data_IF_015420954211
#
_entry.id   IF_015420954211
#
_cell.length_a   1.000
_cell.length_b   1.000
_cell.length_c   1.000
_cell.angle_alpha   90.00
_cell.angle_beta   90.00
_cell.angle_gamma   90.00
#
_symmetry.space_group_name_H-M   'P 1'
#
loop_
_entity.id
_entity.type
_entity.pdbx_description
1 polymer ?
#
# COMPACT_ATOMS: atom_id res chain seq x y z
N UNK A 1 20.85 41.30 -43.74
CA UNK A 1 21.28 40.15 -44.65
C UNK A 1 21.00 38.97 -45.13
N UNK A 2 19.51 39.47 -45.92
CA UNK A 2 19.27 38.15 -46.61
C UNK A 2 18.75 37.29 -46.78
N UNK A 3 17.19 36.54 -46.28
CA UNK A 3 16.93 35.61 -46.41
C UNK A 3 16.89 34.78 -47.65
N UNK A 4 16.56 33.21 -47.26
CA UNK A 4 15.63 32.48 -48.71
C UNK A 4 15.39 31.56 -47.84
N UNK A 5 13.78 31.57 -48.32
CA UNK A 5 12.61 30.36 -48.16
C UNK A 5 12.76 29.43 -49.10
N UNK A 6 12.67 28.16 -48.91
CA UNK A 6 12.00 27.55 -50.02
C UNK A 6 10.97 26.07 -49.13
N UNK A 7 10.13 26.59 -50.41
CA UNK A 7 8.85 26.06 -50.31
C UNK A 7 8.98 24.48 -50.89
N UNK A 8 7.84 23.08 -50.37
CA UNK A 8 6.92 22.35 -51.09
C UNK A 8 7.15 20.91 -50.71
N UNK A 9 6.36 20.25 -50.11
CA UNK A 9 5.33 19.95 -51.27
C UNK A 9 4.52 18.84 -50.36
N UNK A 10 3.49 18.99 -50.24
CA UNK A 10 2.23 18.22 -49.78
C UNK A 10 2.01 16.68 -50.45
N UNK A 11 2.17 15.31 -49.37
CA UNK A 11 1.35 14.22 -50.97
C UNK A 11 0.55 13.95 -49.87
N UNK A 12 -0.89 13.84 -50.29
CA UNK A 12 -2.24 13.38 -49.63
C UNK A 12 -1.96 11.83 -50.70
N UNK A 13 -1.65 11.06 -49.85
CA UNK A 13 -2.60 9.52 -50.31
C UNK A 13 -4.02 9.04 -49.33
N UNK A 14 -4.68 8.36 -50.52
CA UNK A 14 -5.85 8.48 -50.31
C UNK A 14 -6.29 6.90 -49.21
N UNK A 15 -7.19 6.84 -48.46
CA UNK A 15 -7.87 5.52 -48.04
C UNK A 15 -8.34 5.04 -48.95
N UNK A 16 -8.23 3.55 -48.88
CA UNK A 16 -8.66 2.43 -49.24
C UNK A 16 -9.53 1.52 -48.40
N UNK A 17 -10.93 1.73 -48.31
CA UNK A 17 -11.77 0.49 -47.38
C UNK A 17 -12.16 -0.28 -48.03
N UNK A 18 -11.75 -1.06 -47.18
CA UNK A 18 -12.22 -3.00 -47.49
C UNK A 18 -13.14 -3.28 -46.77
N UNK A 19 -14.48 -3.22 -47.66
CA UNK A 19 -15.69 -4.07 -46.66
C UNK A 19 -15.13 -5.37 -46.78
N UNK A 20 -15.95 -6.13 -45.70
CA UNK A 20 -16.04 -7.82 -45.03
C UNK A 20 -17.03 -7.86 -45.40
N UNK A 21 -17.30 -9.09 -46.32
CA UNK A 21 -18.66 -9.93 -46.39
C UNK A 21 -18.86 -10.77 -45.66
N UNK A 22 -19.74 -11.56 -44.82
CA UNK A 22 -20.31 -12.07 -43.85
C UNK A 22 -21.06 -13.43 -44.57
N UNK A 23 -20.47 -14.57 -44.72
CA UNK A 23 -21.51 -15.44 -45.43
C UNK A 23 -22.22 -16.18 -44.73
N UNK A 24 -23.25 -16.67 -44.83
CA UNK A 24 -24.19 -17.25 -43.84
C UNK A 24 -24.42 -18.59 -44.80
N UNK A 25 -23.65 -19.64 -43.95
CA UNK A 25 -23.59 -20.82 -44.44
C UNK A 25 -24.93 -21.92 -43.87
N UNK A 26 -26.15 -21.92 -44.39
CA UNK A 26 -26.91 -22.97 -43.87
C UNK A 26 -26.62 -24.35 -43.98
N UNK A 27 -26.82 -24.83 -42.66
CA UNK A 27 -26.69 -26.78 -42.84
C UNK A 27 -27.95 -27.52 -42.44
N UNK A 28 -27.97 -28.26 -43.83
CA UNK A 28 -29.18 -29.42 -44.33
C UNK A 28 -28.98 -30.44 -43.15
N UNK A 29 -30.34 -30.87 -43.13
CA UNK A 29 -30.43 -32.03 -42.03
C UNK A 29 -30.45 -33.35 -43.38
N UNK A 30 -29.55 -34.14 -43.42
CA UNK A 30 -30.06 -35.76 -43.36
C UNK A 30 -30.02 -36.75 -42.53
N UNK A 31 -31.12 -37.04 -42.92
CA UNK A 31 -32.50 -37.96 -42.20
C UNK A 31 -31.38 -39.27 -42.54
N UNK A 32 -31.00 -40.10 -41.32
CA UNK A 32 -30.04 -41.48 -41.34
C UNK A 32 -31.39 -42.43 -41.04
N UNK A 33 -31.10 -43.60 -42.23
CA UNK A 33 -32.15 -44.85 -42.00
C UNK A 33 -31.64 -45.85 -40.64
N UNK A 34 -32.28 -46.39 -39.69
CA UNK A 34 -31.93 -47.43 -38.81
C UNK A 34 -31.77 -48.49 -39.48
N UNK A 35 -30.77 -49.39 -38.89
CA UNK A 35 -30.60 -50.78 -38.89
C UNK A 35 -30.60 -51.60 -38.30
N UNK A 36 -30.47 -52.94 -37.47
CA UNK A 36 -31.17 -53.25 -36.75
C UNK A 36 -29.90 -53.90 -35.57
N UNK A 37 -30.09 -54.07 -34.49
CA UNK A 37 -28.93 -54.15 -33.72
C UNK A 37 -28.70 -55.69 -33.26
N UNK A 38 -27.02 -56.31 -33.54
CA UNK A 38 -26.64 -57.55 -33.26
C UNK A 38 -26.59 -56.99 -31.66
N UNK A 39 -26.77 -58.23 -30.77
CA UNK A 39 -26.56 -59.04 -29.60
C UNK A 39 -24.94 -58.42 -29.06
N UNK A 40 -24.31 -57.74 -28.32
CA UNK A 40 -23.67 -57.71 -27.23
C UNK A 40 -23.47 -57.79 -25.66
N UNK A 41 -22.65 -58.77 -25.34
CA UNK A 41 -22.65 -58.84 -23.99
C UNK A 41 -22.77 -57.49 -23.15
N UNK A 42 -23.12 -57.59 -22.09
CA UNK A 42 -23.08 -56.89 -21.01
C UNK A 42 -21.38 -56.55 -20.25
N UNK A 43 -21.29 -55.58 -20.85
CA UNK A 43 -20.25 -55.10 -20.07
C UNK A 43 -20.15 -54.00 -18.75
N UNK A 44 -19.62 -54.51 -17.83
CA UNK A 44 -19.77 -54.02 -17.05
C UNK A 44 -19.21 -52.59 -16.73
N UNK A 45 -20.26 -51.61 -16.02
CA UNK A 45 -20.73 -50.46 -15.34
C UNK A 45 -19.08 -50.05 -14.77
N UNK A 46 -18.48 -49.74 -15.75
CA UNK A 46 -17.23 -48.38 -14.95
C UNK A 46 -18.48 -47.02 -14.85
N UNK A 47 -17.73 -46.76 -13.26
CA UNK A 47 -18.61 -45.88 -12.61
C UNK A 47 -17.50 -44.50 -12.67
N UNK A 48 -17.82 -43.56 -13.98
CA UNK A 48 -17.05 -42.72 -14.40
C UNK A 48 -17.64 -41.93 -12.93
N UNK A 49 -16.03 -41.21 -12.27
CA UNK A 49 -16.08 -40.88 -11.53
C UNK A 49 -16.24 -39.35 -11.96
N UNK A 50 -17.00 -38.54 -11.72
CA UNK A 50 -16.98 -37.14 -12.33
C UNK A 50 -15.58 -36.07 -12.04
N UNK A 51 -14.95 -35.33 -12.66
CA UNK A 51 -14.02 -34.71 -12.22
C UNK A 51 -14.55 -33.67 -11.08
N UNK A 52 -13.49 -33.55 -10.03
CA UNK A 52 -13.65 -32.84 -8.62
C UNK A 52 -13.50 -31.78 -9.33
N UNK A 53 -14.77 -30.76 -8.43
CA UNK A 53 -15.09 -29.48 -9.00
C UNK A 53 -13.68 -28.67 -8.82
N UNK A 54 -13.58 -27.63 -9.95
CA UNK A 54 -12.32 -26.69 -9.06
C UNK A 54 -12.23 -26.21 -8.41
N UNK A 55 -10.92 -25.60 -7.33
CA UNK A 55 -10.90 -25.45 -5.95
C UNK A 55 -11.43 -23.99 -5.86
N UNK A 56 -12.22 -23.60 -5.26
CA UNK A 56 -12.90 -22.18 -5.27
C UNK A 56 -12.03 -21.48 -4.73
N UNK A 57 -11.65 -20.27 -5.46
CA UNK A 57 -10.61 -19.49 -5.74
C UNK A 57 -10.61 -18.86 -3.84
N UNK A 58 -9.05 -18.45 -3.82
CA UNK A 58 -8.68 -18.22 -2.36
C UNK A 58 -9.20 -16.53 -2.24
N UNK A 59 -9.60 -16.97 -0.76
CA UNK A 59 -10.91 -15.76 -0.29
C UNK A 59 -9.70 -14.92 0.68
N UNK A 60 -9.96 -13.80 0.42
CA UNK A 60 -9.41 -12.63 1.50
C UNK A 60 -8.98 -13.09 2.88
N UNK A 61 -8.66 -13.08 3.87
CA UNK A 61 -9.27 -13.08 5.54
C UNK A 61 -9.78 -11.89 5.88
N UNK A 62 -11.20 -11.82 6.66
CA UNK A 62 -11.70 -10.61 7.05
C UNK A 62 -11.18 -9.67 8.19
N UNK A 63 -11.52 -8.57 8.23
CA UNK A 63 -10.75 -7.74 9.21
C UNK A 63 -10.83 -8.33 10.76
N UNK A 64 -9.96 -8.46 11.21
CA UNK A 64 -9.77 -8.34 12.93
C UNK A 64 -10.60 -7.56 14.23
N UNK A 65 -11.05 -6.53 13.28
CA UNK A 65 -11.74 -5.35 14.57
C UNK A 65 -13.28 -5.75 14.53
N UNK A 66 -13.34 -5.78 16.07
CA UNK A 66 -15.05 -5.88 16.26
C UNK A 66 -15.78 -4.92 15.91
N UNK A 67 -16.53 -5.05 15.04
CA UNK A 67 -17.34 -3.77 14.55
C UNK A 67 -18.37 -3.25 15.12
N UNK A 68 -18.27 -2.83 16.93
CA UNK A 68 -19.11 -2.93 18.00
C UNK A 68 -18.65 -1.32 18.15
N UNK A 69 -20.55 -0.57 18.37
CA UNK A 69 -20.78 0.80 18.90
C UNK A 69 -20.36 0.63 20.42
N UNK A 70 -19.07 1.65 20.94
CA UNK A 70 -19.66 1.47 22.61
C UNK A 70 -20.54 2.55 23.01
N UNK A 71 -20.63 2.17 24.44
CA UNK A 71 -21.78 2.76 24.91
C UNK A 71 -21.14 4.08 25.73
N UNK A 72 -21.47 4.96 26.22
CA UNK A 72 -21.24 6.24 26.86
C UNK A 72 -19.92 6.04 27.66
N UNK A 73 -18.77 6.41 27.85
CA UNK A 73 -17.88 6.13 28.86
C UNK A 73 -17.39 4.68 28.66
N UNK A 74 -17.50 3.74 27.87
CA UNK A 74 -16.69 2.90 27.35
C UNK A 74 -15.37 3.60 26.56
N UNK A 75 -14.19 2.54 27.60
CA UNK A 75 -12.72 3.20 26.45
C UNK A 75 -13.01 2.44 25.36
N UNK A 76 -12.09 3.02 24.33
CA UNK A 76 -11.94 2.18 23.28
C UNK A 76 -11.14 1.32 23.33
N UNK A 77 -10.73 0.11 22.12
CA UNK A 77 -9.57 -0.61 22.33
C UNK A 77 -8.42 0.64 22.25
N UNK A 78 -7.43 -0.24 22.40
CA UNK A 78 -5.69 0.27 21.61
C UNK A 78 -5.57 0.00 20.30
N UNK A 79 -6.09 0.81 19.23
CA UNK A 79 -5.59 0.23 17.75
C UNK A 79 -4.14 0.49 17.50
N UNK A 80 -3.37 0.12 17.00
CA UNK A 80 -1.93 0.11 16.34
C UNK A 80 -2.17 -0.18 14.94
N UNK A 81 -1.52 0.60 13.87
CA UNK A 81 -1.58 1.16 12.84
C UNK A 81 -0.51 0.29 12.31
N UNK A 82 -0.05 -0.34 11.72
CA UNK A 82 1.59 -0.61 11.21
C UNK A 82 1.27 -0.43 10.14
N UNK A 83 2.21 0.16 9.08
CA UNK A 83 2.53 0.19 7.89
C UNK A 83 3.83 0.78 7.40
N UNK A 84 3.78 -0.15 6.12
CA UNK A 84 5.15 0.35 5.53
C UNK A 84 5.78 0.69 4.24
N UNK A 85 6.06 1.62 4.09
CA UNK A 85 6.47 3.12 2.75
C UNK A 85 7.11 1.93 2.06
N UNK A 86 6.71 2.22 0.61
CA UNK A 86 7.73 1.78 -0.77
C UNK A 86 8.24 0.04 -0.67
N UNK A 87 6.98 -0.45 -0.13
CA UNK A 87 6.87 -1.95 -0.18
C UNK A 87 7.87 -2.48 -1.59
N UNK A 88 8.85 -2.74 -1.54
CA UNK A 88 9.33 -3.84 -2.54
C UNK A 88 9.94 -4.96 -2.22
N UNK A 89 10.53 -5.91 -3.42
CA UNK A 89 10.67 -6.95 -3.07
C UNK A 89 12.25 -6.90 -1.80
N UNK A 90 12.07 -7.74 -0.61
CA UNK A 90 12.60 -7.87 0.06
C UNK A 90 12.62 -8.89 1.21
N UNK A 91 13.28 -9.42 1.44
CA UNK A 91 13.45 -10.79 2.67
C UNK A 91 12.22 -10.52 4.16
N UNK A 92 12.23 -8.99 4.43
CA UNK A 92 11.13 -8.60 6.01
C UNK A 92 9.99 -8.96 4.90
N UNK A 93 9.52 -8.95 4.16
CA UNK A 93 8.21 -9.77 4.16
C UNK A 93 7.90 -10.87 4.56
N UNK A 94 8.19 -11.78 4.55
CA UNK A 94 8.30 -13.26 5.49
C UNK A 94 8.10 -13.16 6.88
N UNK A 95 9.18 -12.49 7.29
CA UNK A 95 9.03 -11.67 9.08
C UNK A 95 8.15 -11.03 9.30
N UNK A 96 7.00 -10.47 8.49
CA UNK A 96 5.75 -9.52 8.64
C UNK A 96 4.69 -10.16 8.48
N UNK A 97 4.87 -10.91 7.41
CA UNK A 97 3.93 -11.91 7.38
C UNK A 97 3.33 -12.94 8.36
N UNK A 98 4.89 -13.75 8.70
CA UNK A 98 4.93 -14.33 9.96
C UNK A 98 4.28 -14.29 11.20
N UNK A 99 5.09 -13.25 11.41
CA UNK A 99 4.77 -12.42 12.96
C UNK A 99 2.97 -12.08 12.96
N UNK A 100 2.86 -10.92 12.19
CA UNK A 100 1.19 -10.84 11.96
C UNK A 100 0.02 -11.88 11.68
N UNK A 101 0.52 -12.94 11.44
CA UNK A 101 -0.07 -14.21 10.92
C UNK A 101 -0.30 -14.82 12.69
N UNK A 102 0.53 -15.15 13.05
CA UNK A 102 0.81 -15.55 14.52
C UNK A 102 0.05 -14.59 15.53
N UNK A 103 0.04 -13.54 15.80
CA UNK A 103 -0.77 -12.57 16.50
C UNK A 103 -1.71 -12.38 16.01
N UNK A 104 -2.78 -12.58 14.73
CA UNK A 104 -3.59 -11.89 14.56
C UNK A 104 -3.81 -10.54 13.79
N UNK A 105 -2.68 -9.75 13.55
CA UNK A 105 -2.37 -8.22 13.56
C UNK A 105 -2.16 -8.14 11.87
N UNK A 106 -2.93 -7.00 11.41
CA UNK A 106 -3.12 -6.44 10.09
C UNK A 106 -1.85 -5.23 10.44
N UNK A 107 -1.23 -5.01 8.86
CA UNK A 107 -0.65 -3.78 8.48
C UNK A 107 -0.96 -3.44 7.07
N UNK A 108 -0.29 -2.29 6.62
CA UNK A 108 -0.76 -1.63 5.66
C UNK A 108 0.89 -1.80 4.89
N UNK A 109 0.10 -1.95 3.45
CA UNK A 109 1.59 -1.84 2.59
C UNK A 109 1.12 -0.83 1.52
N UNK A 110 2.27 0.23 1.67
CA UNK A 110 2.15 1.28 0.84
C UNK A 110 3.13 1.06 0.14
N UNK A 111 2.10 0.71 -1.22
CA UNK A 111 3.66 0.42 -2.53
C UNK A 111 3.87 1.12 -3.70
N UNK A 112 4.90 1.47 -4.23
CA UNK A 112 5.69 2.01 -5.03
C UNK A 112 5.63 1.67 -5.92
N UNK A 113 4.63 2.77 -7.37
CA UNK A 113 4.02 2.27 -8.37
C UNK A 113 5.88 1.48 -9.66
N UNK A 114 7.09 2.05 -9.45
CA UNK A 114 8.28 1.71 -9.98
C UNK A 114 8.28 0.21 -9.80
N UNK A 115 7.93 -0.36 -8.87
CA UNK A 115 8.10 -1.50 -8.42
C UNK A 115 6.98 -2.91 -9.00
N UNK A 116 6.17 -2.02 -10.24
CA UNK A 116 5.54 -2.87 -11.39
C UNK A 116 6.08 -3.16 -12.32
N UNK A 117 7.44 -2.15 -12.49
CA UNK A 117 7.85 -2.51 -14.10
C UNK A 117 9.31 -2.68 -13.52
N UNK A 118 9.87 -3.49 -15.22
CA UNK A 118 11.22 -4.33 -14.93
C UNK A 118 12.42 -3.22 -15.17
N UNK A 119 13.51 -3.22 -14.61
CA UNK A 119 14.51 -2.15 -15.17
C UNK A 119 14.77 -1.61 -17.00
N UNK A 120 14.08 -2.62 -17.70
CA UNK A 120 14.42 -2.04 -18.89
C UNK A 120 13.23 -1.57 -19.76
N UNK A 121 11.92 -1.69 -18.57
CA UNK A 121 10.63 -1.27 -19.00
C UNK A 121 10.48 0.34 -18.31
N UNK A 122 11.58 0.90 -17.58
CA UNK A 122 11.21 1.86 -16.62
C UNK A 122 10.86 3.14 -17.59
N UNK A 123 10.87 3.23 -18.81
CA UNK A 123 10.44 4.41 -19.98
C UNK A 123 8.99 4.67 -19.89
N UNK A 124 8.16 3.49 -19.13
CA UNK A 124 6.74 3.60 -19.04
C UNK A 124 5.98 4.35 -17.85
N UNK A 125 7.22 5.02 -17.36
CA UNK A 125 7.36 5.83 -15.68
C UNK A 125 7.65 7.12 -16.34
N UNK A 126 6.74 8.67 -15.89
CA UNK A 126 7.59 9.79 -16.19
C UNK A 126 7.19 10.91 -15.33
N UNK A 127 7.99 10.96 -14.50
CA UNK A 127 7.34 11.54 -12.55
C UNK A 127 7.03 13.19 -13.73
N UNK A 128 6.12 14.21 -12.60
CA UNK A 128 6.43 15.55 -13.02
C UNK A 128 7.41 16.10 -12.92
N UNK A 129 7.39 16.89 -14.37
CA UNK A 129 8.78 17.60 -14.82
C UNK A 129 10.44 16.92 -14.72
N UNK A 130 10.30 15.39 -14.97
CA UNK A 130 11.16 14.59 -14.95
C UNK A 130 11.01 13.79 -16.50
N UNK A 131 12.12 13.13 -16.96
CA UNK A 131 12.18 12.38 -17.98
C UNK A 131 11.92 11.27 -17.87
N UNK A 132 11.23 10.48 -19.10
CA UNK A 132 10.54 8.95 -19.10
C UNK A 132 11.54 8.19 -18.57
N UNK A 133 11.30 7.38 -18.27
CA UNK A 133 12.58 6.54 -16.64
C UNK A 133 13.49 6.92 -15.63
N UNK A 134 12.87 7.69 -15.85
CA UNK A 134 14.09 9.06 -14.40
C UNK A 134 12.71 8.72 -13.30
N UNK A 135 14.13 8.49 -12.34
CA UNK A 135 13.14 7.99 -11.06
C UNK A 135 14.30 8.29 -9.83
N UNK A 136 13.99 8.72 -8.46
CA UNK A 136 14.82 8.61 -7.22
C UNK A 136 15.48 7.44 -6.67
N UNK A 137 14.42 6.27 -6.72
CA UNK A 137 14.85 5.03 -6.74
C UNK A 137 14.99 4.21 -7.32
N UNK A 138 15.31 2.92 -7.03
CA UNK A 138 15.52 1.31 -8.15
C UNK A 138 13.84 1.23 -8.53
N UNK A 139 13.86 0.95 -9.64
CA UNK A 139 12.34 -0.06 -10.80
C UNK A 139 12.59 -1.47 -9.41
N UNK A 140 11.59 -2.17 -10.49
CA UNK A 140 10.76 -3.50 -10.13
C UNK A 140 12.42 -4.44 -10.20
N UNK A 141 13.39 -4.51 -10.97
CA UNK A 141 14.34 -5.32 -11.42
C UNK A 141 14.34 -6.43 -12.74
N UNK A 142 14.25 -7.41 -12.24
CA UNK A 142 14.25 -7.89 -13.64
C UNK A 142 12.52 -8.48 -13.54
N UNK A 143 12.38 -9.41 -14.54
CA UNK A 143 11.13 -10.24 -14.64
C UNK A 143 10.41 -11.10 -13.29
N UNK A 144 11.76 -11.59 -12.62
CA UNK A 144 11.33 -12.82 -11.47
C UNK A 144 11.45 -12.04 -10.22
N UNK A 145 11.96 -10.73 -10.28
CA UNK A 145 11.80 -10.08 -9.25
C UNK A 145 10.19 -9.30 -9.52
N UNK A 146 9.59 -8.56 -10.52
CA UNK A 146 8.14 -8.13 -10.28
C UNK A 146 7.46 -9.73 -10.34
N UNK A 147 7.83 -10.53 -10.54
CA UNK A 147 6.66 -11.64 -10.19
C UNK A 147 6.64 -11.73 -9.02
N UNK A 148 8.06 -12.44 -8.09
CA UNK A 148 8.00 -12.32 -6.61
C UNK A 148 7.51 -11.35 -5.68
N UNK A 149 7.49 -10.02 -6.92
CA UNK A 149 6.70 -8.86 -6.02
C UNK A 149 5.55 -9.15 -6.04
N UNK A 150 4.88 -9.44 -7.05
CA UNK A 150 2.86 -9.69 -7.13
C UNK A 150 2.86 -10.50 -6.66
N UNK A 151 3.64 -11.60 -5.93
CA UNK A 151 3.23 -12.99 -5.21
C UNK A 151 2.88 -12.26 -3.78
N UNK A 152 3.85 -11.26 -3.72
CA UNK A 152 4.19 -11.02 -1.98
C UNK A 152 2.95 -10.14 -1.42
N UNK A 153 2.69 -9.22 -2.66
CA UNK A 153 1.60 -8.31 -2.87
C UNK A 153 0.06 -9.24 -2.84
N UNK A 154 -0.23 -10.29 -3.27
CA UNK A 154 -1.03 -11.43 -3.51
C UNK A 154 -1.23 -11.78 -1.73
N UNK A 155 -0.55 -12.60 -1.35
CA UNK A 155 -0.33 -13.13 -0.71
C UNK A 155 -0.61 -12.10 1.27
N UNK A 156 -0.13 -11.16 0.86
CA UNK A 156 -0.54 -9.83 1.94
C UNK A 156 -2.28 -9.10 1.91
N UNK A 157 -2.35 -9.30 1.01
CA UNK A 157 -3.63 -8.67 0.54
C UNK A 157 -4.77 -9.88 0.96
N UNK A 158 -4.50 -11.52 0.69
CA UNK A 158 -5.21 -12.65 1.05
C UNK A 158 -5.08 -12.65 2.79
N UNK A 159 -4.12 -12.31 3.12
CA UNK A 159 -4.00 -12.71 4.66
C UNK A 159 -4.95 -11.65 5.58
N UNK A 160 -5.44 -10.51 4.46
CA UNK A 160 -6.46 -9.20 5.32
C UNK A 160 -5.73 -8.25 5.21
N UNK A 161 -4.40 -7.91 4.87
CA UNK A 161 -3.86 -6.57 5.42
C UNK A 161 -4.44 -5.35 4.31
N UNK A 162 -4.12 -4.12 4.49
CA UNK A 162 -4.32 -3.23 3.69
C UNK A 162 -3.44 -3.12 2.62
N UNK A 163 -3.71 -2.67 1.40
CA UNK A 163 -3.04 -2.45 0.16
C UNK A 163 -3.05 -0.50 0.12
N UNK A 164 -2.17 0.33 0.54
CA UNK A 164 -2.32 1.79 0.16
C UNK A 164 -1.04 1.90 -0.76
N UNK A 165 -1.06 3.21 -0.91
CA UNK A 165 -0.04 3.65 -2.27
C UNK A 165 1.02 4.95 -1.72
N UNK A 166 2.26 5.07 -1.94
CA UNK A 166 3.42 5.34 -1.67
C UNK A 166 3.84 6.33 -3.64
N UNK A 167 2.62 6.36 -3.77
CA UNK A 167 3.19 6.72 -5.63
C UNK A 167 3.96 6.47 -6.07
N UNK A 168 4.77 6.82 -7.03
CA UNK A 168 5.68 5.97 -8.04
C UNK A 168 7.41 7.02 -7.64
N UNK A 169 7.69 7.42 -8.16
CA UNK A 169 9.03 8.33 -8.69
C UNK A 169 9.58 8.37 -7.43
N UNK A 170 9.62 8.95 -6.27
CA UNK A 170 10.06 9.81 -5.16
C UNK A 170 10.38 10.57 -5.17
N UNK A 171 10.85 11.69 -5.77
CA UNK A 171 11.05 12.54 -6.07
C UNK A 171 10.70 13.78 -4.72
N UNK A 172 12.41 13.59 -4.33
CA UNK A 172 12.29 14.66 -2.21
C UNK A 172 13.01 15.40 -2.57
N UNK A 173 13.12 16.12 -1.87
CA UNK A 173 13.55 17.86 -1.76
C UNK A 173 14.98 17.19 -1.68
N UNK A 174 15.95 18.25 -2.87
CA UNK A 174 17.65 18.06 -3.45
C UNK A 174 17.81 17.09 -4.86
N UNK A 175 16.00 16.78 -4.93
CA UNK A 175 16.13 16.21 -6.30
C UNK A 175 15.75 17.06 -7.55
N UNK A 176 15.76 17.99 -7.34
CA UNK A 176 14.96 18.35 -8.74
C UNK A 176 13.50 18.98 -8.63
N UNK A 177 12.94 19.20 -9.54
CA UNK A 177 11.08 19.64 -9.13
C UNK A 177 10.70 18.17 -8.18
N UNK A 178 9.96 18.20 -6.98
CA UNK A 178 9.96 17.45 -5.91
C UNK A 178 8.59 17.60 -4.98
N UNK A 179 7.69 16.70 -4.20
CA UNK A 179 6.62 17.07 -3.80
C UNK A 179 6.16 17.85 -3.38
N UNK A 180 7.08 18.76 -2.63
CA UNK A 180 6.97 20.04 -1.50
C UNK A 180 6.40 20.97 -2.86
N UNK A 181 6.79 21.28 -4.25
CA UNK A 181 6.66 22.18 -5.23
C UNK A 181 5.76 21.60 -6.49
N UNK A 182 4.79 20.68 -6.39
CA UNK A 182 4.20 19.87 -6.84
C UNK A 182 2.57 20.51 -6.68
N UNK A 183 2.01 20.68 -8.30
CA UNK A 183 0.24 21.24 -7.55
C UNK A 183 -0.57 19.90 -7.99
N UNK A 184 -2.06 19.98 -7.84
CA UNK A 184 -2.57 19.49 -7.77
C UNK A 184 -2.99 18.29 -8.95
N UNK A 185 -2.15 19.28 -10.39
CA UNK A 185 -2.50 18.50 -11.47
C UNK A 185 -1.16 17.50 -11.67
N UNK A 186 0.16 17.84 -10.77
CA UNK A 186 0.93 17.19 -10.83
C UNK A 186 0.86 15.56 -9.55
N UNK A 187 0.09 15.56 -8.78
CA UNK A 187 -0.35 15.05 -7.91
C UNK A 187 -1.35 14.03 -9.00
N UNK A 188 -2.10 14.30 -9.08
CA UNK A 188 -2.97 13.41 -10.01
C UNK A 188 -2.23 12.64 -11.24
N UNK A 189 -0.80 13.22 -11.71
CA UNK A 189 -0.29 12.91 -12.70
C UNK A 189 0.24 11.22 -11.93
N UNK A 190 1.40 11.79 -10.79
CA UNK A 190 1.54 10.46 -10.58
C UNK A 190 0.40 9.95 -9.89
N UNK A 191 -0.27 9.98 -9.37
CA UNK A 191 -1.58 8.66 -9.00
C UNK A 191 -1.93 7.84 -10.47
N UNK A 192 -2.39 8.78 -11.30
CA UNK A 192 -2.85 8.31 -12.33
C UNK A 192 -1.39 7.34 -13.19
N UNK A 193 -0.51 7.41 -12.66
CA UNK A 193 0.56 6.63 -13.55
C UNK A 193 0.85 5.63 -12.42
N UNK A 194 0.85 5.64 -10.96
CA UNK A 194 0.17 4.52 -10.19
C UNK A 194 -0.49 3.42 -10.37
N UNK A 195 -1.97 3.83 -10.58
CA UNK A 195 -2.74 3.29 -11.01
C UNK A 195 -2.76 2.50 -12.27
N UNK A 196 -2.39 3.19 -13.24
CA UNK A 196 -1.47 2.28 -15.13
C UNK A 196 -0.55 1.21 -14.63
N UNK A 197 0.42 1.53 -13.83
CA UNK A 197 1.57 0.73 -14.12
C UNK A 197 1.01 -0.33 -12.66
N UNK A 198 0.07 -0.53 -11.73
CA UNK A 198 -0.49 -1.25 -11.14
C UNK A 198 -1.20 -2.28 -11.82
N UNK A 199 -2.26 -1.52 -13.00
CA UNK A 199 -3.48 -2.17 -13.49
C UNK A 199 -2.59 -2.79 -15.19
N UNK A 200 -1.43 -2.32 -15.20
CA UNK A 200 -0.85 -2.74 -16.49
C UNK A 200 0.45 -3.59 -16.52
N UNK A 201 0.61 -3.84 -15.38
CA UNK A 201 2.35 -3.86 -15.17
C UNK A 201 2.25 -5.14 -16.17
N UNK A 202 1.43 -6.31 -16.27
CA UNK A 202 1.83 -7.12 -17.19
C UNK A 202 2.13 -6.62 -18.86
N UNK A 203 0.74 -6.06 -19.37
CA UNK A 203 1.19 -5.30 -20.69
C UNK A 203 2.89 -4.45 -20.39
N UNK A 204 3.12 -3.40 -20.07
CA UNK A 204 4.28 -2.57 -19.50
C UNK A 204 5.31 -3.74 -19.71
N UNK A 205 5.59 -4.91 -19.42
CA UNK A 205 6.66 -5.37 -19.16
C UNK A 205 6.42 -6.75 -20.10
N UNK A 206 5.71 -6.89 -21.34
CA UNK A 206 5.47 -7.81 -22.28
C UNK A 206 5.58 -9.61 -21.33
N UNK A 207 5.10 -9.52 -19.89
CA UNK A 207 5.17 -10.47 -19.12
C UNK A 207 3.58 -11.44 -18.87
N UNK A 208 3.02 -11.82 -19.45
CA UNK A 208 1.93 -12.58 -20.32
C UNK A 208 1.53 -13.54 -19.29
N UNK A 209 2.75 -14.12 -19.06
CA UNK A 209 2.40 -15.86 -18.51
C UNK A 209 2.61 -15.88 -16.78
N UNK A 210 2.94 -14.21 -16.24
CA UNK A 210 2.88 -14.23 -14.96
C UNK A 210 1.80 -13.82 -14.49
N UNK A 211 1.80 -14.33 -12.65
CA UNK A 211 0.62 -14.37 -11.94
C UNK A 211 -0.57 -13.25 -11.93
N UNK A 212 -2.08 -13.21 -11.58
CA UNK A 212 -2.78 -12.10 -11.36
C UNK A 212 -2.84 -11.24 -10.38
N UNK A 213 -2.43 -10.12 -10.45
CA UNK A 213 -2.63 -9.39 -9.18
C UNK A 213 -4.38 -9.39 -8.97
N UNK A 214 -4.54 -10.04 -7.70
CA UNK A 214 -5.46 -10.31 -7.04
C UNK A 214 -6.32 -9.05 -6.83
N UNK A 215 -5.93 -8.09 -6.70
CA UNK A 215 -6.95 -7.26 -5.93
C UNK A 215 -6.80 -5.54 -7.05
N UNK A 216 -7.64 -4.90 -7.08
CA UNK A 216 -7.71 -3.48 -7.96
C UNK A 216 -7.33 -2.52 -7.61
N UNK A 217 -7.71 -1.50 -8.15
CA UNK A 217 -7.60 0.17 -8.14
C UNK A 217 -8.76 0.63 -6.65
N UNK A 218 -9.63 -0.21 -6.33
CA UNK A 218 -11.10 0.27 -5.78
C UNK A 218 -10.18 -0.27 -4.34
N UNK A 219 -9.46 -1.41 -4.01
CA UNK A 219 -8.29 -1.67 -2.62
C UNK A 219 -7.80 -0.94 -2.31
N UNK A 220 -7.24 0.68 -2.96
CA UNK A 220 -5.93 1.26 -2.58
C UNK A 220 -7.01 2.62 -2.00
N UNK A 221 -7.09 2.69 -0.74
CA UNK A 221 -8.03 3.78 -0.56
C UNK A 221 -7.43 4.85 0.32
N UNK A 222 -6.00 4.92 0.55
CA UNK A 222 -5.17 6.11 0.83
C UNK A 222 -3.74 5.37 0.73
N UNK A 223 -2.96 6.33 1.21
CA UNK A 223 -1.53 5.69 1.26
C UNK A 223 -0.70 7.04 2.24
N UNK A 224 1.12 7.29 1.77
CA UNK A 224 1.66 8.23 2.29
C UNK A 224 2.42 8.94 1.34
N UNK A 225 2.97 10.51 1.02
CA UNK A 225 3.58 10.98 0.10
C UNK A 225 4.99 10.46 0.37
N UNK A 226 5.56 10.60 -0.49
CA UNK A 226 7.37 10.24 -0.48
C UNK A 226 7.86 11.12 0.43
N UNK A 227 8.77 10.89 1.17
CA UNK A 227 9.73 11.92 1.89
C UNK A 227 8.80 12.88 3.06
N UNK A 228 7.30 12.51 3.05
CA UNK A 228 6.59 12.88 3.85
C UNK A 228 6.36 14.81 3.14
N UNK A 229 6.49 14.62 1.72
CA UNK A 229 6.34 16.04 1.30
C UNK A 229 5.02 16.08 0.33
N UNK A 230 4.74 17.04 0.60
CA UNK A 230 3.34 17.68 -0.44
C UNK A 230 2.30 18.99 0.57
N UNK A 231 1.88 19.73 -0.08
CA UNK A 231 0.68 19.76 0.58
C UNK A 231 -0.44 20.05 0.68
N UNK A 232 -1.18 19.93 1.57
CA UNK A 232 -2.76 19.04 1.49
C UNK A 232 -3.69 19.90 0.46
N UNK A 233 -3.28 21.45 0.26
CA UNK A 233 -4.70 22.07 -0.50
C UNK A 233 -4.18 21.36 -1.77
N UNK A 234 -2.89 21.14 -2.57
CA UNK A 234 -2.98 20.05 -3.68
C UNK A 234 -3.29 18.98 -3.79
N UNK A 235 -3.00 18.28 -2.20
CA UNK A 235 -3.05 16.51 -2.35
C UNK A 235 -4.61 15.98 -2.02
N UNK A 236 -5.41 16.84 -1.37
CA UNK A 236 -6.90 16.85 -1.24
C UNK A 236 -8.01 16.71 -2.79
N UNK A 237 -7.33 18.01 -3.32
CA UNK A 237 -8.38 17.73 -4.67
C UNK A 237 -7.67 16.23 -5.38
N UNK A 238 -6.26 15.82 -5.67
CA UNK A 238 -6.02 14.56 -6.15
C UNK A 238 -6.73 13.41 -5.78
N UNK A 239 -6.50 13.10 -4.03
CA UNK A 239 -6.91 12.32 -3.79
C UNK A 239 -8.62 11.75 -3.65
N UNK A 240 -9.39 13.14 -3.78
CA UNK A 240 -10.75 12.38 -3.66
C UNK A 240 -11.15 12.35 -4.93
N UNK A 241 -10.15 12.47 -6.26
CA UNK A 241 -10.32 12.27 -7.48
C UNK A 241 -10.02 11.16 -8.02
N UNK A 242 -9.42 10.15 -6.83
CA UNK A 242 -8.82 9.05 -7.25
C UNK A 242 -9.68 7.82 -5.79
N UNK A 243 -10.73 8.41 -5.29
CA UNK A 243 -11.39 8.10 -4.50
C UNK A 243 -10.62 7.87 -3.52
N UNK A 244 -9.61 8.53 -2.92
CA UNK A 244 -9.04 7.91 -1.62
C UNK A 244 -9.59 8.64 -0.49
N UNK A 245 -9.58 7.86 0.61
CA UNK A 245 -10.30 8.37 2.23
C UNK A 245 -9.91 8.85 3.05
N UNK A 246 -8.50 8.17 2.74
CA UNK A 246 -7.60 8.47 4.26
C UNK A 246 -6.19 9.14 3.42
N UNK A 247 -5.47 9.64 4.30
CA UNK A 247 -4.17 9.74 4.36
C UNK A 247 -3.22 9.60 5.60
N UNK A 248 -2.07 9.54 5.23
CA UNK A 248 -0.52 9.08 6.38
C UNK A 248 0.88 10.48 6.12
N UNK A 249 0.36 11.51 5.08
CA UNK A 249 1.76 11.92 4.65
C UNK A 249 2.26 12.52 5.91
N UNK A 250 1.24 13.95 6.35
CA UNK A 250 1.83 14.53 7.62
C UNK A 250 2.66 14.49 8.34
N UNK A 251 3.33 14.65 8.78
CA UNK A 251 4.24 14.83 10.12
C UNK A 251 2.84 15.40 11.28
N UNK A 252 3.23 15.02 12.47
CA UNK A 252 1.92 15.36 13.39
C UNK A 252 2.51 17.44 13.36
N UNK A 253 1.21 17.99 13.15
CA UNK A 253 1.44 19.23 13.76
C UNK A 253 2.04 19.95 15.45
N UNK A 254 1.68 19.12 15.91
CA UNK A 254 1.38 19.41 17.51
C UNK A 254 2.01 18.25 18.02
N UNK A 255 3.15 17.86 18.89
CA UNK A 255 3.42 17.01 19.90
C UNK A 255 2.62 15.85 20.79
N UNK A 256 2.95 14.60 20.43
CA UNK A 256 2.16 14.04 20.97
C UNK A 256 0.94 13.10 20.31
N UNK A 257 0.76 12.03 20.77
CA UNK A 257 -0.44 10.96 20.22
C UNK A 257 -1.49 11.63 20.47
N UNK A 258 -2.77 12.05 19.38
CA UNK A 258 -3.75 12.05 19.39
C UNK A 258 -4.84 11.21 18.21
N UNK A 259 -6.01 11.56 18.50
CA UNK A 259 -7.13 10.95 17.60
C UNK A 259 -7.15 11.41 16.25
N UNK A 260 -6.94 10.90 14.84
CA UNK A 260 -7.02 11.20 14.05
C UNK A 260 -8.34 12.39 13.69
N UNK A 261 -8.34 12.96 13.27
CA UNK A 261 -9.24 13.91 12.48
C UNK A 261 -9.63 14.00 11.21
N UNK A 262 -10.89 14.14 10.20
CA UNK A 262 -10.83 15.15 9.04
C UNK A 262 -10.63 16.53 8.22
N UNK A 263 -9.91 16.56 7.17
CA UNK A 263 -9.19 17.47 6.78
C UNK A 263 -10.14 17.38 5.06
N UNK A 264 -10.93 18.68 5.14
CA UNK A 264 -11.58 18.52 3.49
C UNK A 264 -12.52 17.21 3.71
N UNK A 265 -12.95 15.96 4.26
CA UNK A 265 -13.87 14.89 3.91
C UNK A 265 -12.24 13.44 4.26
N UNK A 266 -11.18 13.97 3.80
CA UNK A 266 -10.05 13.00 4.25
C UNK A 266 -9.45 12.60 5.32
N UNK A 267 -9.65 11.41 5.81
CA UNK A 267 -8.90 11.03 7.14
C UNK A 267 -7.67 11.48 7.50
N UNK A 268 -7.02 11.88 7.78
CA UNK A 268 -5.55 12.19 8.40
C UNK A 268 -5.41 11.52 9.70
N UNK A 269 -4.37 10.66 9.25
CA UNK A 269 -3.30 10.03 10.27
C UNK A 269 -1.82 10.41 10.28
N UNK A 270 -1.33 11.75 11.22
CA UNK A 270 -0.61 12.04 11.10
C UNK A 270 0.57 11.31 11.72
N UNK A 271 1.96 11.05 10.87
CA UNK A 271 3.23 10.52 11.48
C UNK A 271 3.31 11.76 12.93
N UNK A 272 3.40 10.35 13.87
CA UNK A 272 3.71 10.97 15.18
C UNK A 272 4.71 11.73 15.53
N UNK A 273 4.49 12.75 16.13
CA UNK A 273 5.92 13.76 16.53
C UNK A 273 6.01 13.79 18.47
N UNK A 274 6.56 12.92 18.90
CA UNK A 274 6.54 12.44 20.61
C UNK A 274 7.92 12.31 20.91
N UNK A 275 7.81 12.29 21.91
CA UNK A 275 9.11 11.85 23.21
C UNK A 275 9.24 11.04 22.83
N UNK A 276 10.68 10.50 22.81
CA UNK A 276 11.47 9.22 22.42
C UNK A 276 12.41 9.03 23.46
N UNK A 277 12.28 8.23 24.77
CA UNK A 277 12.99 8.52 26.16
C UNK A 277 14.79 7.88 25.68
N UNK A 278 14.57 7.02 24.86
CA UNK A 278 16.12 6.58 24.33
C UNK A 278 16.71 7.77 23.83
N UNK A 279 16.50 8.85 22.95
CA UNK A 279 17.02 9.52 22.31
C UNK A 279 16.76 11.02 23.26
N UNK A 280 16.32 10.76 24.32
CA UNK A 280 16.29 12.16 25.19
C UNK A 280 15.63 13.63 24.75
N UNK A 281 14.62 13.29 23.58
CA UNK A 281 14.42 14.20 22.98
C UNK A 281 12.68 13.81 21.97
N UNK A 282 12.49 14.97 21.48
CA UNK A 282 11.13 14.94 20.52
C UNK A 282 11.55 14.27 19.38
N UNK A 283 10.75 13.74 18.63
CA UNK A 283 11.18 13.16 16.62
C UNK A 283 10.10 12.79 16.49
N UNK A 284 10.10 12.61 15.15
CA UNK A 284 9.10 11.95 14.36
C UNK A 284 9.32 10.66 14.62
N UNK A 285 8.51 9.65 14.60
CA UNK A 285 8.15 8.44 14.93
C UNK A 285 8.28 7.27 13.81
N UNK A 286 9.44 7.89 12.71
CA UNK A 286 9.42 7.12 11.58
C UNK A 286 10.64 6.33 11.73
N UNK A 287 11.21 4.68 11.34
CA UNK A 287 12.26 4.76 10.85
C UNK A 287 13.51 5.42 10.11
N UNK A 288 13.31 5.94 9.08
CA UNK A 288 14.45 6.89 8.66
C UNK A 288 14.38 7.85 10.22
N UNK A 289 13.62 8.94 10.76
CA UNK A 289 13.96 10.05 11.27
C UNK A 289 14.68 9.29 13.19
N UNK A 290 14.86 8.17 13.13
CA UNK A 290 15.49 7.44 14.53
C UNK A 290 17.10 7.11 14.23
N UNK A 291 16.74 6.56 12.56
CA UNK A 291 18.39 6.56 12.44
C UNK A 291 19.02 8.26 12.11
N UNK A 292 18.34 8.84 11.21
CA UNK A 292 18.90 10.08 11.11
C UNK A 292 19.33 10.84 12.70
N UNK A 293 18.18 11.17 13.93
CA UNK A 293 18.70 11.48 15.38
C UNK A 293 19.97 10.26 15.68
N UNK A 294 19.94 9.59 15.61
CA UNK A 294 21.12 8.20 16.28
C UNK A 294 22.48 9.15 15.68
N UNK A 295 22.46 8.72 14.26
CA UNK A 295 23.91 8.80 13.92
C UNK A 295 23.82 9.93 12.36
N UNK A 296 23.37 10.59 12.04
CA UNK A 296 22.74 11.35 10.54
C UNK A 296 23.01 9.97 9.53
N UNK A 297 21.84 9.25 10.00
CA UNK A 297 21.82 7.98 8.75
C UNK A 297 23.12 7.41 8.41
N UNK A 298 23.81 7.38 8.45
CA UNK A 298 25.07 6.61 8.26
C UNK A 298 25.12 5.15 8.82
N UNK A 299 25.22 4.49 8.05
CA UNK A 299 25.38 3.06 7.64
C UNK A 299 26.19 2.61 8.77
N UNK A 300 25.98 1.77 9.86
CA UNK A 300 26.98 1.75 11.13
C UNK A 300 26.61 0.42 11.91
N UNK A 301 26.60 -0.64 10.75
CA UNK A 301 25.80 -2.32 11.09
C UNK A 301 26.03 -2.47 12.55
N UNK A 302 27.37 -2.28 13.08
CA UNK A 302 27.60 -2.49 14.06
C UNK A 302 26.87 -2.17 15.56
N UNK A 303 25.86 -1.12 15.14
CA UNK A 303 25.35 -0.42 15.99
C UNK A 303 23.93 -0.52 16.08
N UNK A 304 23.43 -1.96 15.01
CA UNK A 304 22.11 -2.53 14.94
C UNK A 304 21.28 -2.61 16.43
N UNK A 305 22.10 -3.89 17.22
CA UNK A 305 21.86 -4.29 18.51
C UNK A 305 21.03 -3.10 19.57
N UNK A 306 22.00 -1.86 19.73
CA UNK A 306 21.44 -0.88 20.32
C UNK A 306 20.48 0.21 19.31
N UNK A 307 20.31 0.08 18.47
CA UNK A 307 19.27 0.93 17.75
C UNK A 307 17.75 0.16 17.65
N UNK A 308 17.68 -1.41 17.43
CA UNK A 308 16.59 -1.94 17.71
C UNK A 308 16.18 -1.71 19.16
N UNK A 309 17.05 -1.73 20.37
CA UNK A 309 16.38 -1.77 21.51
C UNK A 309 16.13 -0.32 21.66
N UNK A 310 16.88 0.91 21.15
CA UNK A 310 16.15 2.34 21.55
C UNK A 310 14.98 2.49 20.71
N UNK A 311 14.86 2.03 19.69
CA UNK A 311 13.20 2.15 18.49
C UNK A 311 12.58 1.26 19.50
N UNK A 312 12.80 -0.55 19.81
CA UNK A 312 11.13 -0.75 20.79
C UNK A 312 11.15 0.15 21.64
N UNK A 313 11.78 0.33 22.55
CA UNK A 313 11.51 0.85 24.25
C UNK A 313 11.04 2.41 23.78
N UNK A 314 11.13 3.13 22.61
CA UNK A 314 10.64 4.29 21.96
C UNK A 314 8.95 3.69 21.69
N UNK A 315 8.67 2.70 20.82
CA UNK A 315 7.41 2.00 20.52
C UNK A 315 6.59 1.37 21.81
N UNK A 316 7.34 1.25 22.76
CA UNK A 316 6.64 0.56 24.37
C UNK A 316 5.81 1.58 25.18
N UNK A 317 6.91 3.03 24.74
CA UNK A 317 6.78 4.28 25.18
C UNK A 317 5.46 4.11 25.14
N UNK A 318 5.30 4.49 23.95
CA UNK A 318 4.08 5.28 23.07
C UNK A 318 3.24 4.72 23.00
N UNK A 319 3.11 3.18 23.01
CA UNK A 319 1.81 2.62 23.30
C UNK A 319 0.99 2.47 25.24
N UNK A 320 2.19 2.53 25.82
CA UNK A 320 1.85 2.52 27.25
C UNK A 320 1.32 4.00 27.42
N UNK A 321 2.05 5.63 26.79
CA UNK A 321 1.19 6.37 27.04
C UNK A 321 -0.16 6.27 26.38
N UNK A 322 -0.59 5.78 25.27
CA UNK A 322 -1.64 5.88 24.63
C UNK A 322 -3.10 4.53 25.33
N UNK A 323 -2.18 3.88 25.75
CA UNK A 323 -3.50 2.68 26.31
C UNK A 323 -3.52 3.32 27.82
N UNK A 324 -3.01 3.79 28.45
CA UNK A 324 -3.14 4.07 29.89
C UNK A 324 -3.86 5.99 29.78
N UNK A 325 -3.27 6.17 28.86
CA UNK A 325 -4.12 7.82 28.40
C UNK A 325 -5.29 7.80 27.79
N UNK A 326 -5.10 8.49 26.41
CA UNK A 326 -6.28 8.85 25.52
C UNK A 326 -6.55 7.57 24.12
N UNK A 327 -6.01 6.51 24.36
CA UNK A 327 -6.22 5.36 23.44
C UNK A 327 -6.25 5.57 22.22
N UNK A 328 -5.59 7.02 21.72
CA UNK A 328 -5.44 7.66 20.29
C UNK A 328 -4.68 6.39 19.25
N UNK A 329 -5.42 5.97 17.91
CA UNK A 329 -4.60 4.87 17.53
C UNK A 329 -3.12 5.02 16.93
N UNK A 330 -1.93 4.23 17.23
CA UNK A 330 -1.18 4.32 17.08
C UNK A 330 -0.09 4.24 15.86
N UNK A 331 0.44 5.19 15.17
CA UNK A 331 0.52 4.96 13.78
C UNK A 331 2.38 4.59 14.19
N UNK A 332 2.44 3.29 13.76
CA UNK A 332 3.96 3.09 13.66
C UNK A 332 4.02 2.90 11.83
N UNK A 333 5.20 4.12 11.37
CA UNK A 333 5.83 3.93 10.09
C UNK A 333 7.38 3.25 10.12
N UNK A 334 7.23 2.46 8.83
CA UNK A 334 8.68 1.77 9.17
C UNK A 334 8.75 1.60 7.49
N UNK A 335 9.88 1.26 6.87
CA UNK A 335 10.67 0.87 5.47
C UNK A 335 10.71 -0.75 5.63
N UNK A 336 11.01 -1.38 4.54
CA UNK A 336 11.40 -2.66 4.37
C UNK A 336 13.16 -2.59 4.33
N UNK A 337 13.36 -1.38 4.26
CA UNK A 337 15.32 -1.36 4.18
C UNK A 337 15.91 -1.74 4.88
N UNK A 338 16.91 -2.31 4.73
CA UNK A 338 18.08 -3.22 5.70
C UNK A 338 19.31 -2.15 6.08
N UNK A 339 18.32 -0.93 6.24
CA UNK A 339 19.11 0.69 6.82
C UNK A 339 20.25 0.07 8.67
N UNK A 340 21.47 0.48 8.65
CA UNK A 340 22.21 0.73 9.48
C UNK A 340 22.25 -1.40 10.17
N UNK A 341 21.84 -2.49 9.42
CA UNK A 341 22.77 -3.96 9.40
C UNK A 341 20.97 -4.66 9.85
N UNK A 342 20.04 -3.60 8.95
CA UNK A 342 18.53 -4.08 9.46
C UNK A 342 17.84 -3.86 10.89
N UNK A 343 18.60 -2.83 11.53
CA UNK A 343 17.95 -2.88 13.09
C UNK A 343 16.23 -2.13 13.30
N UNK A 344 15.98 -1.68 12.22
CA UNK A 344 14.62 -1.32 12.00
C UNK A 344 13.43 -2.35 11.95
N UNK A 345 13.37 -3.13 11.25
CA UNK A 345 12.55 -4.16 10.98
C UNK A 345 12.53 -5.01 11.74
N UNK A 346 13.63 -5.58 12.60
CA UNK A 346 13.40 -6.11 14.30
C UNK A 346 12.90 -6.01 14.59
N UNK A 347 13.36 -4.77 15.40
CA UNK A 347 12.34 -3.48 16.19
C UNK A 347 11.38 -3.74 15.86
N UNK A 348 10.28 -3.24 14.92
CA UNK A 348 9.16 -3.16 14.99
C UNK A 348 8.41 -4.74 14.50
N UNK A 349 9.22 -5.84 14.20
CA UNK A 349 8.30 -7.10 14.16
C UNK A 349 8.63 -7.54 16.27
N UNK A 350 9.32 -7.08 16.66
CA UNK A 350 9.58 -7.51 18.16
C UNK A 350 8.07 -6.94 19.25
N UNK A 351 7.80 -5.43 18.25
CA UNK A 351 7.01 -4.58 19.17
C UNK A 351 5.22 -5.42 18.53
N UNK A 352 5.35 -5.87 17.02
CA UNK A 352 4.09 -6.38 17.17
C UNK A 352 3.67 -7.55 17.71
N UNK A 353 4.74 -8.12 17.37
CA UNK A 353 4.68 -9.82 18.28
C UNK A 353 4.00 -9.48 20.05
N UNK A 354 4.79 -8.39 20.58
CA UNK A 354 4.21 -8.09 21.84
C UNK A 354 3.30 -6.89 21.83
N UNK A 355 2.81 -6.37 21.38
CA UNK A 355 1.61 -5.60 21.58
C UNK A 355 0.73 -5.89 20.93
N UNK A 356 0.40 -6.69 19.64
CA UNK A 356 -1.12 -7.07 19.35
C UNK A 356 -1.55 -8.48 20.13
N UNK A 357 -0.68 -8.92 21.10
CA UNK A 357 -1.23 -10.35 22.04
C UNK A 357 -1.79 -9.00 23.41
N UNK A 358 -1.56 -7.92 23.62
CA UNK A 358 -2.03 -7.31 25.00
C UNK A 358 -3.53 -7.41 25.19
N UNK A 359 -3.99 -6.98 26.40
CA UNK A 359 -5.68 -7.04 26.35
C UNK A 359 -6.05 -5.51 25.47
N UNK A 360 -7.86 -6.06 25.45
CA UNK A 360 -8.08 -4.52 24.74
C UNK A 360 -7.22 -4.03 23.28
N UNK A 361 -6.20 -4.71 23.43
CA UNK A 361 -5.23 -3.95 21.78
C UNK A 361 -5.92 -4.69 20.34
N UNK A 362 -5.72 -4.12 19.30
CA UNK A 362 -6.23 -4.40 18.17
C UNK A 362 -4.93 -4.08 16.81
N UNK A 363 -4.15 -4.77 16.33
CA UNK A 363 -3.22 -4.35 15.08
C UNK A 363 -4.10 -4.28 14.19
N UNK A 364 -4.50 -3.48 13.63
CA UNK A 364 -5.51 -3.06 12.19
C UNK A 364 -4.98 -2.42 11.28
N UNK A 365 -5.58 -2.42 10.29
CA UNK A 365 -5.63 -1.79 8.83
C UNK A 365 -6.16 0.13 9.42
N UNK A 366 -5.84 0.66 8.56
CA UNK A 366 -6.22 2.02 8.34
C UNK A 366 -7.91 2.44 7.82
N UNK A 367 -8.14 1.79 7.12
CA UNK A 367 -9.52 1.39 6.65
C UNK A 367 -10.74 0.83 7.40
N UNK A 368 -10.02 -0.51 8.39
CA UNK A 368 -10.93 -1.08 9.19
C UNK A 368 -11.07 -0.05 10.65
N UNK A 369 -9.98 0.93 10.96
CA UNK A 369 -10.29 1.65 11.99
C UNK A 369 -10.78 2.58 11.95
N UNK A 370 -11.05 3.37 10.64
CA UNK A 370 -12.01 4.08 10.06
C UNK A 370 -13.22 3.68 10.18
N UNK A 371 -14.03 2.71 9.80
CA UNK A 371 -14.86 2.32 9.60
C UNK A 371 -15.53 2.08 10.92
N UNK A 372 -14.58 1.80 12.19
CA UNK A 372 -14.64 1.65 13.68
C UNK A 372 -15.50 3.06 13.72
N UNK A 373 -14.29 3.98 13.78
CA UNK A 373 -14.61 5.17 14.27
C UNK A 373 -16.04 6.18 13.88
N UNK A 374 -16.42 5.17 12.04
CA UNK A 374 -17.44 6.03 12.15
C UNK A 374 -19.20 5.08 12.23
N UNK A 375 -18.38 4.49 12.73
CA UNK A 375 -19.73 3.57 13.90
C UNK A 375 -19.91 4.08 14.82
N UNK A 376 -19.13 5.03 15.78
CA UNK A 376 -19.64 5.74 17.12
C UNK A 376 -20.00 6.67 16.75
N UNK A 377 -20.81 7.22 17.98
CA UNK A 377 -21.59 8.16 18.33
C UNK A 377 -20.79 9.10 17.70
N UNK A 378 -20.77 10.20 17.00
CA UNK A 378 -20.30 11.32 16.62
C UNK A 378 -20.11 12.14 17.95
N UNK A 379 -20.45 12.23 19.05
CA UNK A 379 -20.34 13.16 20.43
C UNK A 379 -19.52 12.46 20.96
N UNK A 380 -19.19 10.91 21.32
CA UNK A 380 -18.31 10.12 21.93
C UNK A 380 -16.78 10.13 20.63
N UNK A 381 -16.88 10.52 19.53
CA UNK A 381 -16.06 10.15 18.60
C UNK A 381 -15.11 11.96 19.16
N UNK A 382 -16.21 12.55 18.47
CA UNK A 382 -15.72 14.10 18.80
C UNK A 382 -15.09 14.52 20.64
N UNK A 383 -15.62 13.67 21.48
CA UNK A 383 -14.99 13.84 22.99
C UNK A 383 -13.58 13.13 22.75
N UNK A 384 -13.35 12.25 22.32
CA UNK A 384 -12.00 11.69 22.11
C UNK A 384 -11.11 12.05 21.44
N UNK A 385 -11.11 12.98 20.26
CA UNK A 385 -10.80 14.03 19.48
C UNK A 385 -10.30 15.13 20.12
N UNK A 386 -11.18 15.52 21.41
CA UNK A 386 -10.72 16.73 22.09
C UNK A 386 -10.18 15.90 23.02
N UNK A 387 -9.66 14.97 23.54
CA UNK A 387 -8.55 14.46 24.34
C UNK A 387 -6.92 14.85 24.37
N UNK A 388 -6.44 15.69 25.07
CA UNK A 388 -5.13 15.86 25.46
C UNK A 388 -4.16 15.18 25.05
N UNK A 389 -3.25 15.20 23.90
CA UNK A 389 -2.16 14.79 23.72
C UNK A 389 -1.54 13.62 24.33
N UNK A 390 -0.99 12.64 24.36
CA UNK A 390 -0.51 11.97 25.45
C UNK A 390 1.42 11.18 24.80
N UNK A 391 2.07 11.20 25.53
CA UNK A 391 3.79 10.74 25.39
C UNK A 391 4.41 11.96 24.58
N UNK A 392 3.99 13.49 25.30
CA UNK A 392 4.81 14.65 24.69
C UNK A 392 6.00 14.72 25.59
N UNK A 393 5.89 14.35 27.08
CA UNK A 393 7.13 14.69 27.67
C UNK A 393 7.36 13.05 28.50
N UNK A 394 8.90 13.01 29.50
CA UNK A 394 8.87 11.84 29.85
C UNK A 394 8.05 11.48 31.33
N UNK A 395 7.45 13.02 31.89
CA UNK A 395 6.54 12.95 32.74
C UNK A 395 4.83 13.31 32.67
N UNK A 396 4.06 12.82 31.29
CA UNK A 396 3.36 12.61 30.97
C UNK A 396 2.28 11.41 31.83
#
# INVERSE_FOLDING_TARGET
MSARARRGRTRRLLVAAAAVVTMVAAGGCTIGVAEPAADRPAGTTGTTTAPAPPPAPPQRKASNVAMTKLAPGQKPPQFILFSFDGVGLSPNWDMFLEVAERVDARFTALMTGLYFLTDDNRHHYRGPGHRPGEAAIAFGGHPEDVYAQIDYLNRTWLAGHEMGTHYVGHFCRGGGYHGDQWNTADWNHELDQFFALMTGWRANNQLFDGPDLLFGPQEVRGGRTQCLEGALSQLIPAWKQHGMTWDSSMPADRPGLYWPGRVDGIWEFPIPFVFAPPFERRQTALDYNFWYTFNKAQDQPATAPQVRRMVKQTYDYMYERAYHGNRAPLVIANHFNDWNGNAFNPATADFMAEACTRPETVCATYSDVIAWMELQDPAVLAHWQAMPPVAVSPHD
#
